data_IF_729998528612
#
_entry.id   IF_729998528612
#
_cell.length_a   1.000
_cell.length_b   1.000
_cell.length_c   1.000
_cell.angle_alpha   90.00
_cell.angle_beta   90.00
_cell.angle_gamma   90.00
#
_symmetry.space_group_name_H-M   'P 1'
#
loop_
_entity.id
_entity.type
_entity.pdbx_description
1 polymer ?
#
# COMPACT_ATOMS: atom_id res chain seq x y z
N UNK A 1 -2.36 33.67 3.38
CA UNK A 1 -2.92 33.11 2.51
C UNK A 1 -2.67 31.79 2.48
N UNK A 2 -3.95 30.76 2.20
CA UNK A 2 -3.76 28.93 2.00
C UNK A 2 -4.24 29.30 0.86
N UNK A 3 -3.08 28.41 0.13
CA UNK A 3 -2.80 27.78 -1.11
C UNK A 3 -3.78 26.83 -1.06
N UNK A 4 -5.50 26.50 -1.13
CA UNK A 4 -5.88 25.01 -1.94
C UNK A 4 -5.00 24.87 -3.08
N UNK A 5 -4.22 23.52 -3.18
CA UNK A 5 -3.93 23.04 -4.32
C UNK A 5 -5.01 22.09 -5.37
N UNK A 6 -5.55 23.38 -6.14
CA UNK A 6 -5.99 22.47 -7.20
C UNK A 6 -5.70 21.00 -7.71
N UNK A 7 -6.01 20.01 -7.49
CA UNK A 7 -6.24 18.42 -7.72
C UNK A 7 -6.05 18.63 -8.90
N UNK A 8 -4.68 17.94 -10.30
CA UNK A 8 -4.93 17.82 -11.32
C UNK A 8 -5.03 16.10 -11.06
N UNK A 9 -6.74 16.43 -11.94
CA UNK A 9 -7.00 15.08 -12.25
C UNK A 9 -6.26 14.11 -12.91
N UNK A 10 -6.28 14.74 -14.16
CA UNK A 10 -5.34 13.89 -15.40
C UNK A 10 -4.17 13.52 -14.73
N UNK A 11 -3.28 14.28 -14.08
CA UNK A 11 -1.94 13.93 -13.48
C UNK A 11 -1.70 11.97 -12.76
N UNK A 12 -3.21 12.51 -12.20
CA UNK A 12 -3.24 11.08 -11.17
C UNK A 12 -3.66 10.06 -11.87
N UNK A 13 -4.84 10.18 -13.09
CA UNK A 13 -5.07 9.12 -13.98
C UNK A 13 -4.02 8.75 -15.10
N UNK A 14 -3.58 9.05 -15.17
CA UNK A 14 -2.12 9.00 -16.22
C UNK A 14 -0.99 7.94 -15.16
N UNK A 15 -1.13 8.14 -13.66
CA UNK A 15 -0.27 7.39 -12.97
C UNK A 15 -1.09 5.81 -13.28
N UNK A 16 -2.33 5.63 -13.61
CA UNK A 16 -2.62 4.01 -14.13
C UNK A 16 -2.79 3.50 -15.08
N UNK A 17 -1.93 2.71 -15.92
CA UNK A 17 -1.74 2.32 -16.91
C UNK A 17 -2.95 1.35 -17.96
N UNK A 18 -4.04 1.25 -16.53
CA UNK A 18 -5.38 0.58 -17.15
C UNK A 18 -6.14 1.31 -17.71
N UNK A 19 -6.01 2.92 -17.72
CA UNK A 19 -7.10 3.85 -17.74
C UNK A 19 -6.55 4.45 -19.57
N UNK A 20 -5.46 4.07 -19.71
CA UNK A 20 -4.87 3.69 -21.52
C UNK A 20 -5.33 2.83 -22.38
N UNK A 21 -5.86 1.75 -21.64
CA UNK A 21 -6.06 0.47 -22.47
C UNK A 21 -7.54 0.32 -21.97
N UNK A 22 -8.08 0.70 -21.41
CA UNK A 22 -9.59 0.29 -20.83
C UNK A 22 -10.10 1.32 -20.27
N UNK A 23 -11.88 1.18 -20.29
CA UNK A 23 -12.39 1.72 -18.70
C UNK A 23 -12.42 0.74 -18.44
N UNK A 24 -11.98 1.28 -17.32
CA UNK A 24 -12.09 0.37 -15.50
C UNK A 24 -13.10 0.98 -14.45
N UNK A 25 -13.92 0.40 -14.72
CA UNK A 25 -14.89 -0.13 -13.64
C UNK A 25 -15.55 -0.97 -12.88
N UNK A 26 -14.57 -2.19 -12.22
CA UNK A 26 -14.33 -2.70 -11.17
C UNK A 26 -13.62 -2.46 -10.31
N UNK A 27 -13.53 -1.53 -9.74
CA UNK A 27 -12.86 -0.76 -8.34
C UNK A 27 -13.01 -1.80 -7.28
N UNK A 28 -14.25 -1.84 -7.23
CA UNK A 28 -14.71 -2.66 -5.64
C UNK A 28 -14.58 -3.85 -5.82
N UNK A 29 -14.10 -4.37 -6.61
CA UNK A 29 -13.49 -6.23 -6.36
C UNK A 29 -12.07 -5.92 -6.58
N UNK A 30 -11.27 -4.81 -7.46
CA UNK A 30 -9.95 -5.00 -6.78
C UNK A 30 -9.28 -3.89 -7.69
N UNK A 31 -8.17 -2.93 -7.15
CA UNK A 31 -7.82 -1.55 -7.65
C UNK A 31 -6.38 -1.67 -8.61
N UNK A 32 -6.22 -1.28 -9.60
CA UNK A 32 -5.18 -1.74 -10.25
C UNK A 32 -4.01 -0.82 -9.60
N UNK A 33 -2.70 -1.56 -9.89
CA UNK A 33 -1.64 -0.53 -8.80
C UNK A 33 -1.22 0.61 -9.66
N UNK A 34 -1.14 1.59 -9.47
CA UNK A 34 -0.45 2.64 -9.86
C UNK A 34 1.33 2.70 -10.25
N UNK A 35 1.57 3.25 -11.41
CA UNK A 35 3.48 3.15 -11.62
C UNK A 35 3.77 3.66 -10.11
N UNK A 36 3.81 4.10 -9.19
CA UNK A 36 4.58 4.21 -8.65
C UNK A 36 4.67 3.03 -7.35
N UNK A 37 3.92 2.43 -6.96
CA UNK A 37 3.57 1.35 -6.73
C UNK A 37 3.94 0.11 -7.21
N UNK A 38 4.36 0.36 -8.87
CA UNK A 38 5.30 -1.11 -9.35
C UNK A 38 6.31 -1.46 -9.35
N UNK A 39 7.25 0.69 -9.29
CA UNK A 39 8.33 0.71 -9.02
C UNK A 39 8.78 0.38 -8.04
N UNK A 40 7.90 0.81 -6.63
CA UNK A 40 8.66 0.47 -5.45
C UNK A 40 8.56 -0.74 -5.19
N UNK A 41 7.69 -1.66 -5.29
CA UNK A 41 8.02 -3.06 -5.08
C UNK A 41 8.78 -3.55 -6.30
N UNK A 42 8.87 -2.94 -7.35
CA UNK A 42 10.09 -3.95 -8.48
C UNK A 42 11.49 -3.40 -7.48
N UNK A 43 11.56 -2.34 -6.91
CA UNK A 43 12.90 -2.27 -6.13
C UNK A 43 12.82 -2.67 -5.00
N UNK A 44 11.80 -3.27 -4.22
CA UNK A 44 11.94 -4.55 -3.36
C UNK A 44 12.54 -5.28 -3.88
N UNK A 45 11.76 -6.28 -4.60
CA UNK A 45 11.95 -7.06 -5.14
C UNK A 45 13.54 -7.67 -5.95
N UNK A 46 13.76 -6.51 -6.53
CA UNK A 46 15.72 -6.49 -7.09
C UNK A 46 16.37 -6.11 -6.03
N UNK A 47 16.40 -5.83 -4.26
CA UNK A 47 16.86 -5.72 -3.48
C UNK A 47 16.98 -7.59 -2.90
N UNK A 48 15.92 -7.64 -2.49
CA UNK A 48 15.52 -8.99 -2.04
C UNK A 48 16.70 -10.13 -2.67
N UNK A 49 16.17 -10.51 -4.42
CA UNK A 49 16.27 -11.14 -5.11
C UNK A 49 18.11 -11.36 -5.51
N UNK A 50 18.65 -10.30 -4.52
CA UNK A 50 20.41 -10.01 -4.52
C UNK A 50 20.82 -10.19 -3.59
N UNK A 51 20.13 -9.97 -2.09
CA UNK A 51 20.44 -9.97 -1.18
C UNK A 51 19.98 -10.98 0.26
N UNK A 52 18.35 -10.85 -0.03
CA UNK A 52 17.51 -11.87 0.94
C UNK A 52 17.17 -10.66 1.56
N UNK A 53 16.90 -11.40 2.70
CA UNK A 53 16.59 -10.01 4.06
C UNK A 53 18.05 -8.98 4.68
N UNK A 54 18.87 -9.22 4.09
CA UNK A 54 20.11 -8.49 3.93
C UNK A 54 20.51 -7.17 3.39
N UNK A 55 18.98 -7.46 2.06
CA UNK A 55 19.36 -6.19 1.65
C UNK A 55 19.21 -4.89 2.41
N UNK A 56 20.18 -3.58 1.92
CA UNK A 56 19.71 -2.42 2.35
C UNK A 56 18.57 -1.38 1.80
N UNK A 57 17.89 -2.09 0.38
CA UNK A 57 16.93 -1.75 -0.38
C UNK A 57 15.57 -2.04 0.35
N UNK A 58 14.73 -0.99 0.61
CA UNK A 58 13.42 -1.44 1.13
C UNK A 58 13.23 -2.44 2.17
N UNK A 59 14.01 -2.25 2.92
CA UNK A 59 14.01 -3.22 3.79
C UNK A 59 12.81 -3.22 4.90
N UNK A 60 12.60 -4.69 4.71
CA UNK A 60 11.39 -4.89 5.23
C UNK A 60 10.74 -4.74 6.77
N UNK A 61 11.68 -4.70 7.62
CA UNK A 61 11.54 -4.40 8.95
C UNK A 61 11.06 -2.90 8.43
N UNK A 62 11.82 -2.17 8.34
CA UNK A 62 11.34 -0.45 7.81
C UNK A 62 10.76 -0.16 7.16
N UNK A 63 10.36 -1.12 5.68
CA UNK A 63 9.18 -0.77 5.37
C UNK A 63 7.69 -1.36 6.10
N UNK A 64 8.21 -2.35 7.22
CA UNK A 64 6.68 -2.55 7.73
C UNK A 64 6.18 -1.98 8.92
N UNK A 65 7.10 -0.61 9.31
CA UNK A 65 6.98 -0.15 10.24
C UNK A 65 6.47 1.28 9.90
N UNK A 66 7.30 1.52 8.20
CA UNK A 66 6.39 2.38 8.07
C UNK A 66 4.82 2.58 7.34
N UNK A 67 4.17 1.31 6.80
CA UNK A 67 3.26 0.94 6.56
C UNK A 67 2.55 1.01 7.52
N UNK A 68 2.79 0.97 8.76
CA UNK A 68 2.11 1.35 10.37
C UNK A 68 1.68 2.38 10.72
N UNK A 69 3.01 3.35 10.01
CA UNK A 69 3.20 3.97 10.72
C UNK A 69 1.60 5.83 9.66
N UNK A 70 1.77 5.32 8.49
CA UNK A 70 1.33 5.68 7.56
C UNK A 70 -0.45 5.80 7.75
N UNK A 71 -0.91 4.05 8.20
CA UNK A 71 -2.17 3.17 8.59
C UNK A 71 -2.39 4.48 9.43
N UNK A 72 -2.01 4.34 10.60
CA UNK A 72 -2.23 4.58 11.80
C UNK A 72 -2.78 6.29 11.60
N UNK A 73 -1.54 7.31 10.66
CA UNK A 73 -2.13 8.49 10.64
C UNK A 73 -3.44 8.14 9.77
N UNK A 74 -3.60 7.65 8.73
CA UNK A 74 -4.61 7.47 8.26
C UNK A 74 -6.10 7.67 8.98
N UNK A 75 -6.29 6.45 9.81
CA UNK A 75 -6.95 5.85 10.67
C UNK A 75 -7.39 6.62 12.23
N UNK A 76 -6.42 7.38 12.29
CA UNK A 76 -6.11 7.96 13.41
C UNK A 76 -6.07 6.70 14.80
N UNK A 77 -5.45 6.00 15.03
CA UNK A 77 -4.97 5.23 15.99
C UNK A 77 -3.88 5.45 16.32
N UNK A 78 -3.15 4.67 17.31
CA UNK A 78 -1.42 4.27 17.49
C UNK A 78 -1.55 3.16 16.95
N UNK A 79 0.50 3.63 16.72
CA UNK A 79 1.05 2.65 15.77
C UNK A 79 0.98 0.86 16.53
N UNK A 80 0.79 0.77 17.60
CA UNK A 80 0.73 -0.04 18.60
C UNK A 80 -0.51 -1.47 18.56
N UNK A 81 -1.65 -0.50 18.29
CA UNK A 81 -2.67 -1.29 17.83
C UNK A 81 -2.95 -1.73 16.43
N UNK A 82 -2.21 -1.39 16.15
CA UNK A 82 -2.34 -1.79 14.17
C UNK A 82 -1.32 -3.44 14.18
N UNK A 83 -2.00 -4.35 13.42
CA UNK A 83 -1.44 -5.73 12.58
C UNK A 83 -1.38 -5.49 11.58
N UNK A 84 -0.61 -5.79 10.59
CA UNK A 84 -0.61 -6.01 9.01
C UNK A 84 -0.68 -7.40 8.74
N UNK A 85 -1.70 -7.58 8.63
CA UNK A 85 -2.16 -9.19 7.45
C UNK A 85 -2.68 -8.81 5.91
N UNK A 86 -2.89 -10.27 5.29
CA UNK A 86 -2.63 -10.40 4.05
C UNK A 86 -4.24 -9.82 3.37
N UNK A 87 -5.24 -10.03 4.26
CA UNK A 87 -6.39 -9.36 3.50
C UNK A 87 -7.54 -9.25 5.00
N UNK A 88 -8.66 -8.75 4.64
CA UNK A 88 -9.48 -8.37 5.41
C UNK A 88 -10.50 -10.08 5.99
N UNK A 89 -10.32 -11.01 5.10
CA UNK A 89 -11.04 -12.51 5.58
C UNK A 89 -9.91 -13.08 6.96
N UNK A 90 -8.90 -13.19 6.95
CA UNK A 90 -7.78 -13.23 7.24
C UNK A 90 -8.35 -12.44 8.94
N UNK A 91 -8.26 -11.24 8.85
CA UNK A 91 -8.75 -10.52 9.56
C UNK A 91 -9.83 -10.71 10.84
N UNK A 92 -10.84 -10.80 10.03
CA UNK A 92 -12.24 -11.45 10.77
C UNK A 92 -11.59 -13.11 11.27
N UNK A 93 -11.50 -13.99 10.51
CA UNK A 93 -11.13 -15.08 11.04
C UNK A 93 -10.19 -15.28 12.34
N UNK A 94 -9.08 -14.41 12.82
CA UNK A 94 -7.95 -14.26 13.70
C UNK A 94 -9.03 -13.55 14.50
N UNK A 95 -10.06 -12.82 14.82
CA UNK A 95 -11.20 -11.93 16.05
C UNK A 95 -11.88 -13.37 16.09
N UNK A 96 -12.76 -13.78 14.50
CA UNK A 96 -13.49 -15.01 15.41
C UNK A 96 -13.00 -16.01 16.15
N UNK A 97 -11.62 -16.45 16.61
CA UNK A 97 -10.83 -17.53 16.65
C UNK A 97 -10.39 -17.29 17.93
N UNK A 98 -10.11 -15.54 18.23
CA UNK A 98 -8.63 -15.34 19.13
C UNK A 98 -9.38 -14.43 20.09
N UNK A 99 -10.78 -14.39 20.05
CA UNK A 99 -11.49 -13.63 20.92
C UNK A 99 -12.24 -14.77 21.49
N UNK A 100 -12.29 -15.66 22.51
CA UNK A 100 -12.87 -16.61 23.36
C UNK A 100 -12.60 -15.74 24.81
#
# INVERSE_FOLDING_TARGET
MQFTTIIDWKEIQDLYPVNQEMIWLNNCGTTPCNLNTIQAVGEYLKGYSRKGGLTEVRKYASVKQSIRKIVAGLINCDVEELCIIHNTNEGMNFLSLGFH
#
